data_IF_000343732917
#
_entry.id   IF_000343732917
#
_cell.length_a   1.000
_cell.length_b   1.000
_cell.length_c   1.000
_cell.angle_alpha   90.00
_cell.angle_beta   90.00
_cell.angle_gamma   90.00
#
_symmetry.space_group_name_H-M   'P 1'
#
loop_
_entity.id
_entity.type
_entity.pdbx_description
1 polymer ?
#
# COMPACT_ATOMS: atom_id res chain seq x y z
N UNK A 1 -12.40 8.97 -14.97
CA UNK A 1 -10.89 10.00 -15.17
C UNK A 1 -10.47 9.65 -13.65
N UNK A 2 -9.69 8.83 -13.61
CA UNK A 2 -8.69 9.12 -12.03
C UNK A 2 -7.46 9.68 -12.55
N UNK A 3 -7.14 10.78 -11.95
CA UNK A 3 -6.09 11.69 -12.57
C UNK A 3 -4.98 10.75 -11.78
N UNK A 4 -3.64 10.39 -12.65
CA UNK A 4 -2.49 10.66 -12.03
C UNK A 4 -1.90 11.22 -10.35
N UNK A 5 -1.86 10.38 -9.53
CA UNK A 5 -2.18 10.73 -7.99
C UNK A 5 -0.44 10.33 -7.74
N UNK A 6 0.20 10.81 -7.41
CA UNK A 6 1.93 10.90 -6.55
C UNK A 6 2.14 10.57 -5.26
N UNK A 7 2.31 9.54 -5.01
CA UNK A 7 2.58 9.54 -3.16
C UNK A 7 4.03 9.73 -3.14
N UNK A 8 4.20 10.49 -2.35
CA UNK A 8 5.92 10.77 -1.01
C UNK A 8 5.91 10.19 0.17
N UNK A 9 6.99 10.38 0.44
CA UNK A 9 7.14 10.28 1.84
C UNK A 9 7.08 11.38 2.33
N UNK A 10 6.80 11.66 3.46
CA UNK A 10 7.38 13.11 4.83
C UNK A 10 8.65 13.35 4.58
N UNK A 11 9.10 14.51 4.20
CA UNK A 11 10.13 15.09 4.40
C UNK A 11 11.00 14.84 5.72
N UNK A 12 10.12 14.66 6.58
CA UNK A 12 10.78 14.77 8.22
C UNK A 12 10.54 13.52 8.70
N UNK A 13 12.16 13.21 9.29
CA UNK A 13 12.80 12.08 10.11
C UNK A 13 11.58 11.17 10.88
N UNK A 14 10.46 11.72 11.12
CA UNK A 14 9.46 11.42 12.41
C UNK A 14 8.63 10.83 11.55
N UNK A 15 7.57 11.38 10.00
CA UNK A 15 7.08 10.98 9.17
C UNK A 15 7.70 9.51 8.36
N UNK A 16 8.81 9.19 8.40
CA UNK A 16 9.55 8.19 7.56
C UNK A 16 9.55 6.81 8.53
N UNK A 17 9.73 7.08 10.03
CA UNK A 17 9.96 6.57 11.08
C UNK A 17 8.18 5.82 11.10
N UNK A 18 7.49 6.87 11.25
CA UNK A 18 5.83 6.28 11.26
C UNK A 18 5.81 5.24 9.98
N UNK A 19 6.33 5.61 8.89
CA UNK A 19 5.60 4.93 8.12
C UNK A 19 6.44 3.44 7.93
N UNK A 20 7.36 3.54 8.55
CA UNK A 20 8.49 2.01 8.72
C UNK A 20 7.85 0.94 9.99
N UNK A 21 7.31 1.82 10.96
CA UNK A 21 6.39 1.20 12.00
C UNK A 21 5.22 1.05 11.49
N UNK A 22 4.87 1.31 10.76
CA UNK A 22 3.49 0.85 10.16
C UNK A 22 3.78 0.16 9.34
N UNK A 23 4.36 -0.04 7.95
CA UNK A 23 4.83 -1.24 7.39
C UNK A 23 5.25 -2.40 8.44
N UNK A 24 5.73 -2.71 9.33
CA UNK A 24 6.36 -3.78 10.09
C UNK A 24 4.49 -4.16 10.46
N UNK A 25 3.53 -3.59 11.15
CA UNK A 25 2.34 -3.77 11.40
C UNK A 25 1.80 -4.29 10.69
N UNK A 26 1.60 -3.66 9.24
CA UNK A 26 1.34 -4.70 8.15
C UNK A 26 1.53 -6.28 7.80
N UNK A 27 3.20 -6.12 7.75
CA UNK A 27 3.66 -7.32 7.62
C UNK A 27 3.62 -8.32 8.53
N UNK A 28 3.09 -8.02 9.74
CA UNK A 28 3.19 -8.90 10.86
C UNK A 28 1.77 -9.16 10.44
N UNK A 29 0.79 -8.63 10.66
CA UNK A 29 -0.97 -8.86 9.95
C UNK A 29 -0.84 -10.28 9.17
N UNK A 30 0.44 -9.60 8.26
CA UNK A 30 -0.04 -10.62 6.90
C UNK A 30 0.69 -12.07 7.33
N UNK A 31 1.42 -12.13 8.31
CA UNK A 31 2.37 -13.42 8.30
C UNK A 31 1.37 -13.91 9.57
N UNK A 32 0.48 -13.29 10.51
CA UNK A 32 -0.57 -14.05 11.66
C UNK A 32 -1.49 -14.96 10.69
N UNK A 33 -1.99 -13.95 9.22
CA UNK A 33 -3.16 -14.57 8.50
C UNK A 33 -2.48 -15.49 7.73
N UNK A 34 -1.19 -15.42 7.53
CA UNK A 34 -0.64 -16.55 6.72
C UNK A 34 -1.06 -18.17 6.31
N UNK A 35 -1.02 -18.58 7.68
CA UNK A 35 -1.36 -19.73 8.17
C UNK A 35 -3.35 -20.22 8.57
N UNK A 36 -3.79 -18.85 8.52
CA UNK A 36 -5.55 -19.22 8.53
C UNK A 36 -5.80 -19.15 6.93
N UNK A 37 -5.38 -20.00 6.39
CA UNK A 37 -6.22 -20.31 4.99
C UNK A 37 -7.70 -20.08 4.74
N UNK A 38 -8.72 -19.07 5.32
CA UNK A 38 -9.92 -18.28 5.23
C UNK A 38 -9.75 -17.15 5.90
N UNK A 39 -9.41 -16.00 4.55
CA UNK A 39 -9.79 -15.04 5.00
C UNK A 39 -9.74 -14.14 4.38
N UNK A 40 -10.43 -14.65 2.84
CA UNK A 40 -10.27 -14.43 0.85
C UNK A 40 -10.91 -12.31 1.02
N UNK A 41 -11.62 -11.99 2.53
CA UNK A 41 -12.03 -10.32 2.73
C UNK A 41 -11.31 -9.60 2.96
N UNK A 42 -9.88 -10.02 4.10
CA UNK A 42 -9.37 -9.00 4.73
C UNK A 42 -8.19 -8.83 4.02
N UNK A 43 -7.26 -10.19 3.84
CA UNK A 43 -6.03 -10.02 3.08
C UNK A 43 -5.67 -9.28 1.72
N UNK A 44 -6.68 -8.99 1.00
CA UNK A 44 -6.39 -7.32 -0.66
C UNK A 44 -6.19 -6.54 -0.23
N UNK A 45 -6.77 -5.76 1.01
CA UNK A 45 -6.89 -4.27 1.87
C UNK A 45 -5.00 -4.49 1.97
N UNK A 46 -4.84 -5.16 3.16
CA UNK A 46 -3.69 -5.07 3.85
C UNK A 46 -2.37 -5.55 3.06
N UNK A 47 -2.63 -6.32 2.00
CA UNK A 47 -1.40 -6.56 1.34
C UNK A 47 -1.79 -5.74 0.18
N UNK A 48 -2.23 -4.71 -0.34
CA UNK A 48 -2.38 -3.49 -0.94
C UNK A 48 -1.56 -2.27 -0.16
N UNK A 49 -1.65 -2.83 1.45
CA UNK A 49 -1.43 -1.48 2.59
C UNK A 49 0.30 -1.55 2.24
N UNK A 50 0.35 -2.57 2.35
CA UNK A 50 1.93 -3.20 2.25
C UNK A 50 2.87 -2.91 1.25
N UNK A 51 2.04 -3.59 0.31
CA UNK A 51 2.95 -3.30 -1.23
C UNK A 51 3.06 -1.68 -1.44
N UNK A 52 2.03 -0.45 -1.16
CA UNK A 52 1.88 0.87 -1.19
C UNK A 52 3.01 1.35 -0.61
N UNK A 53 3.01 1.18 0.51
CA UNK A 53 4.27 1.40 1.63
C UNK A 53 5.76 1.09 1.52
N UNK A 54 5.69 -0.07 1.08
CA UNK A 54 6.85 -0.62 1.10
C UNK A 54 7.89 -0.07 -0.34
N UNK A 55 6.88 -0.06 -1.28
CA UNK A 55 7.39 0.95 -3.02
C UNK A 55 8.00 2.20 -2.48
N UNK A 56 7.09 3.20 -1.95
CA UNK A 56 7.07 4.87 -1.46
C UNK A 56 8.29 4.29 -0.72
N UNK A 57 9.03 3.58 0.30
CA UNK A 57 9.66 3.28 1.64
C UNK A 57 10.90 3.41 0.81
N UNK A 58 11.31 2.74 -0.67
CA UNK A 58 12.24 1.74 -1.18
C UNK A 58 12.38 3.41 -2.64
N UNK A 59 11.24 3.24 -3.44
CA UNK A 59 11.69 4.19 -4.27
C UNK A 59 11.66 5.66 -4.15
N UNK A 60 11.02 6.25 -2.87
CA UNK A 60 10.78 7.74 -2.18
C UNK A 60 9.18 7.96 -2.94
N UNK A 61 9.02 7.41 -3.65
CA UNK A 61 7.86 7.92 -4.68
C UNK A 61 6.67 7.00 -5.59
N UNK A 62 5.48 7.19 -5.76
CA UNK A 62 5.20 6.00 -6.41
C UNK A 62 4.20 6.67 -7.13
N UNK A 63 3.86 6.43 -8.41
CA UNK A 63 2.65 6.67 -9.40
C UNK A 63 1.61 5.48 -8.75
N UNK A 64 0.33 5.80 -8.88
CA UNK A 64 -1.02 5.11 -8.87
C UNK A 64 -1.09 4.22 -9.91
N UNK A 65 -0.86 4.85 -10.98
CA UNK A 65 -1.13 3.83 -12.35
C UNK A 65 0.24 2.87 -12.74
N UNK A 66 0.95 3.14 -11.97
CA UNK A 66 2.05 2.21 -12.26
C UNK A 66 2.02 1.21 -11.17
N UNK A 67 1.97 1.95 -9.75
CA UNK A 67 1.37 0.64 -9.19
C UNK A 67 0.39 -0.29 -9.36
N UNK A 68 -0.98 0.51 -10.11
CA UNK A 68 -2.22 -0.58 -10.30
C UNK A 68 -1.59 -1.26 -11.60
N UNK A 69 -0.97 -1.20 -12.18
CA UNK A 69 -0.19 -2.21 -12.93
C UNK A 69 0.76 -3.15 -12.88
N UNK A 70 1.30 -3.12 -11.67
CA UNK A 70 2.24 -4.02 -11.14
C UNK A 70 1.28 -4.71 -10.02
N UNK A 71 0.76 -4.14 -9.40
CA UNK A 71 -0.08 -5.00 -8.69
C UNK A 71 -1.11 -6.32 -9.52
N UNK A 72 -1.69 -5.21 -10.99
CA UNK A 72 -2.46 -5.78 -11.00
C UNK A 72 -1.50 -6.86 -12.50
N UNK A 73 -0.43 -7.30 -12.73
CA UNK A 73 0.38 -8.16 -13.62
C UNK A 73 0.86 -9.20 -12.42
N UNK A 74 0.72 -8.69 -10.93
CA UNK A 74 1.25 -9.90 -9.86
C UNK A 74 0.29 -10.57 -9.08
N UNK A 75 -0.83 -10.15 -9.54
CA UNK A 75 -2.15 -10.86 -8.63
C UNK A 75 -3.28 -10.95 -9.76
N UNK A 76 -3.44 -11.03 -10.68
CA UNK A 76 -4.66 -10.86 -11.63
C UNK A 76 -6.14 -10.90 -10.60
N UNK A 77 -6.24 -12.31 -10.16
CA UNK A 77 -7.41 -12.76 -9.66
C UNK A 77 -7.57 -11.94 -8.35
N UNK A 78 -7.00 -11.68 -7.56
CA UNK A 78 -6.56 -10.75 -6.55
C UNK A 78 -7.17 -9.34 -6.72
N UNK A 79 -7.34 -8.25 -7.47
CA UNK A 79 -6.43 -7.42 -7.82
C UNK A 79 -8.26 -6.83 -8.03
N UNK A 80 -8.31 -5.98 -6.80
CA UNK A 80 -10.32 -5.37 -6.55
C UNK A 80 -9.89 -3.98 -6.18
N UNK A 81 -10.01 -3.10 -7.49
CA UNK A 81 -9.65 -1.42 -7.36
C UNK A 81 -10.46 -0.97 -6.07
N UNK A 82 -11.89 -0.97 -6.00
CA UNK A 82 -11.92 -0.78 -4.45
C UNK A 82 -11.38 -0.61 -3.54
N UNK A 83 -10.60 -2.12 -3.21
CA UNK A 83 -9.89 -2.57 -2.03
C UNK A 83 -8.87 -1.90 -2.36
N UNK A 84 -8.41 -1.52 -3.44
CA UNK A 84 -6.89 -0.59 -3.54
C UNK A 84 -7.01 1.22 -3.17
N UNK A 85 -8.34 1.38 -3.95
CA UNK A 85 -8.60 2.82 -3.41
C UNK A 85 -8.86 3.18 -1.79
N UNK A 86 -9.26 2.09 -1.19
CA UNK A 86 -9.36 2.21 0.45
C UNK A 86 -8.17 1.69 1.11
N UNK A 87 -7.03 1.18 0.55
CA UNK A 87 -5.56 1.10 0.95
C UNK A 87 -4.76 2.63 0.75
N UNK A 88 -5.04 3.03 -0.44
CA UNK A 88 -4.89 4.35 -0.69
C UNK A 88 -4.85 4.95 0.23
N UNK A 89 -6.18 5.36 -0.08
CA UNK A 89 -6.92 6.14 1.36
C UNK A 89 -6.01 6.18 2.71
N UNK A 90 -5.67 5.04 2.92
CA UNK A 90 -4.94 4.62 4.64
C UNK A 90 -3.95 5.13 4.65
N UNK A 91 -3.02 4.64 3.41
CA UNK A 91 -1.87 5.03 3.22
C UNK A 91 -1.67 6.89 3.60
N UNK A 92 -2.28 7.76 2.58
CA UNK A 92 -2.63 9.12 2.94
C UNK A 92 -2.17 9.72 4.40
N UNK A 93 -2.27 8.30 5.48
CA UNK A 93 -1.98 8.81 6.53
C UNK A 93 -0.30 9.01 7.10
N UNK A 94 0.21 8.42 6.37
CA UNK A 94 2.02 8.67 6.25
C UNK A 94 2.68 8.78 5.33
N UNK A 95 1.84 8.81 3.92
CA UNK A 95 2.30 9.71 2.70
C UNK A 95 1.40 10.57 1.85
N UNK A 96 2.31 11.57 1.57
CA UNK A 96 1.99 12.87 0.89
C UNK A 96 1.94 12.76 -0.63
N UNK A 97 0.62 13.46 -1.06
CA UNK A 97 0.39 13.71 -2.46
C UNK A 97 0.90 14.65 -3.08
N UNK A 98 1.96 14.24 -3.76
CA UNK A 98 2.54 15.36 -4.68
C UNK A 98 1.56 16.14 -5.73
N UNK A 99 1.00 17.47 -5.48
CA UNK A 99 0.53 17.88 -6.77
C UNK A 99 1.08 18.17 -7.89
#
# INVERSE_FOLDING_TARGET
MGGILTYLLPKSSRGINRAKRKLNEYQCLLEDHRDLTHQMRIYPITFYKTALLERVLVAGEVKTEDLCMELKQRFPDDFDQRHFNMALRAVREYCVIAR
#
